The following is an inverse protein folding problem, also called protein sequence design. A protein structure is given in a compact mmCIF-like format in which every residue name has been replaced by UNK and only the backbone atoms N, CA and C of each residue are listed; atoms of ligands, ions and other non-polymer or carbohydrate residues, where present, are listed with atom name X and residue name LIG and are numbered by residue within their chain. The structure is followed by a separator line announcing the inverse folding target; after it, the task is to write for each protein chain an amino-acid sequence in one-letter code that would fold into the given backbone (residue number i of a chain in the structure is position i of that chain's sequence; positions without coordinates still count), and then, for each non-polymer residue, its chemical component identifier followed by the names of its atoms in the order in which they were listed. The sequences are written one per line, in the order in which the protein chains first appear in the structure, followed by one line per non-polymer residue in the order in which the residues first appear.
data_IF_228209111690
#
_entry.id   IF_228209111690
#
_cell.length_a   1.000
_cell.length_b   1.000
_cell.length_c   1.000
_cell.angle_alpha   90.00
_cell.angle_beta   90.00
_cell.angle_gamma   90.00
#
_symmetry.space_group_name_H-M   'P 1'
#
loop_
_entity.id
_entity.type
_entity.pdbx_description
1 polymer ?
#
# COMPACT_ATOMS: atom_id res chain seq x y z
N UNK A 1 9.99 14.15 3.82
CA UNK A 1 10.01 12.81 3.75
C UNK A 1 10.52 11.73 4.80
N UNK A 2 9.65 10.68 5.16
CA UNK A 2 10.36 9.90 6.32
C UNK A 2 11.41 9.24 5.63
N UNK A 3 12.37 9.01 6.66
CA UNK A 3 13.42 7.88 6.71
C UNK A 3 13.21 6.98 6.97
N UNK A 4 14.17 5.97 6.81
CA UNK A 4 14.46 4.33 6.94
C UNK A 4 13.97 3.74 7.73
N UNK A 5 14.16 4.28 9.28
CA UNK A 5 13.71 4.05 10.48
C UNK A 5 11.76 4.06 10.72
N UNK A 6 11.52 5.93 10.26
CA UNK A 6 9.97 6.15 10.21
C UNK A 6 9.29 5.03 9.16
N UNK A 7 10.29 4.92 8.12
CA UNK A 7 9.15 3.80 6.90
C UNK A 7 9.12 2.35 7.40
N UNK A 8 10.14 1.60 8.27
CA UNK A 8 10.14 1.04 9.18
C UNK A 8 8.77 0.33 10.34
N UNK A 9 9.10 1.24 10.85
CA UNK A 9 7.84 1.74 11.68
C UNK A 9 6.84 1.52 11.46
N UNK A 10 6.01 2.08 10.22
CA UNK A 10 5.43 2.15 9.76
C UNK A 10 4.64 0.48 9.04
N UNK A 11 6.05 0.22 8.59
CA UNK A 11 5.72 -1.19 7.87
C UNK A 11 5.31 -2.35 9.09
N UNK A 12 5.88 -1.89 10.32
CA UNK A 12 5.47 -2.82 11.09
C UNK A 12 3.95 -2.63 11.79
N UNK A 13 3.78 -1.83 11.84
CA UNK A 13 2.39 -1.36 12.74
C UNK A 13 1.70 -1.98 11.44
N UNK A 14 1.84 -1.37 10.35
CA UNK A 14 0.81 -1.85 9.53
C UNK A 14 0.76 -3.75 8.86
N UNK A 15 1.78 -4.23 9.51
CA UNK A 15 1.99 -5.70 8.87
C UNK A 15 1.29 -6.19 10.18
N UNK A 16 1.51 -6.12 11.44
CA UNK A 16 0.51 -6.04 13.09
C UNK A 16 -1.01 -5.91 12.53
N UNK A 17 -0.92 -5.16 12.18
CA UNK A 17 -2.83 -4.49 11.87
C UNK A 17 -3.42 -5.09 10.92
N UNK A 18 -3.34 -5.26 9.83
CA UNK A 18 -3.88 -5.40 8.31
C UNK A 18 -3.54 -6.36 7.39
N UNK A 19 -2.32 -7.30 7.73
CA UNK A 19 -2.17 -8.63 7.23
C UNK A 19 -3.24 -9.83 7.54
N UNK A 20 -3.53 -10.73 6.56
CA UNK A 20 -4.79 -11.31 6.21
C UNK A 20 -5.88 -10.28 6.18
N UNK A 21 -6.21 -8.77 6.18
CA UNK A 21 -7.63 -8.59 6.18
C UNK A 21 -7.91 -8.39 4.27
N UNK A 22 -8.80 -8.42 4.60
CA UNK A 22 -9.44 -7.84 2.82
C UNK A 22 -9.78 -6.26 2.67
N UNK A 23 -9.35 -5.57 1.54
CA UNK A 23 -9.87 -4.33 1.21
C UNK A 23 -11.12 -3.99 0.70
N UNK A 24 -12.01 -3.76 1.44
CA UNK A 24 -13.62 -3.82 1.12
C UNK A 24 -13.68 -2.54 0.41
N UNK A 25 -13.07 -1.29 0.59
CA UNK A 25 -13.52 -0.02 -0.14
C UNK A 25 -12.14 0.58 -0.04
N UNK A 26 -11.92 1.26 -1.20
CA UNK A 26 -10.86 1.93 -1.45
C UNK A 26 -11.61 3.41 -2.28
N UNK A 27 -10.56 4.50 -1.53
CA UNK A 27 -11.22 5.83 -2.36
C UNK A 27 -9.75 7.00 -2.09
N UNK A 28 -10.34 6.99 -3.34
CA UNK A 28 -9.04 7.88 -4.14
C UNK A 28 -9.50 9.56 -3.80
N UNK A 29 -8.82 10.41 -2.81
CA UNK A 29 -9.31 11.85 -2.67
C UNK A 29 -8.67 12.63 -4.10
N UNK A 30 -7.57 12.38 -4.18
CA UNK A 30 -6.27 13.11 -5.34
C UNK A 30 -5.65 12.34 -6.08
N UNK A 31 -6.16 12.46 -7.60
CA UNK A 31 -5.46 11.62 -8.53
C UNK A 31 -4.72 12.09 -9.07
N UNK A 32 -4.20 13.63 -9.04
CA UNK A 32 -2.70 14.66 -9.43
C UNK A 32 -1.68 14.31 -8.70
N UNK A 33 -1.36 12.77 -8.42
CA UNK A 33 0.19 12.78 -7.53
C UNK A 33 1.10 12.86 -8.78
N UNK A 34 2.18 12.93 -8.36
CA UNK A 34 3.42 13.03 -9.02
C UNK A 34 3.62 12.73 -10.94
N UNK A 35 2.58 11.10 -10.55
CA UNK A 35 2.16 10.85 -11.82
C UNK A 35 0.74 10.55 -11.35
N UNK A 36 -0.15 10.44 -12.41
CA UNK A 36 -1.04 10.47 -12.98
C UNK A 36 -1.89 9.17 -12.28
N UNK A 37 -2.56 9.33 -10.85
CA UNK A 37 -3.21 7.72 -11.05
C UNK A 37 -4.08 7.48 -11.97
N UNK A 38 -4.25 5.76 -12.50
CA UNK A 38 -5.04 5.09 -13.11
C UNK A 38 -6.86 5.45 -12.73
N UNK A 39 -7.43 5.63 -13.32
CA UNK A 39 -8.99 5.71 -12.96
C UNK A 39 -10.07 3.85 -12.98
N UNK A 40 -8.75 2.96 -13.17
CA UNK A 40 -9.01 1.66 -12.51
C UNK A 40 -8.49 1.18 -11.38
N UNK A 41 -7.68 2.21 -10.60
CA UNK A 41 -6.86 1.72 -9.38
C UNK A 41 -7.53 1.43 -8.29
N UNK A 42 -8.79 1.90 -7.81
CA UNK A 42 -9.78 1.08 -6.42
C UNK A 42 -10.30 0.32 -7.03
N UNK A 43 -10.53 -0.44 -8.50
CA UNK A 43 -10.92 -1.91 -8.76
C UNK A 43 -9.84 -2.96 -8.58
N UNK A 44 -8.32 -2.32 -9.04
CA UNK A 44 -7.44 -3.10 -8.53
C UNK A 44 -6.85 -3.83 -7.42
N UNK A 45 -7.29 -2.98 -6.34
CA UNK A 45 -7.15 -2.99 -4.82
C UNK A 45 -8.34 -3.58 -4.41
N UNK A 46 -9.66 -2.96 -4.57
CA UNK A 46 -11.22 -3.60 -3.92
C UNK A 46 -11.20 -5.35 -3.84
N UNK A 47 -11.78 -6.21 -3.13
CA UNK A 47 -11.92 -7.25 -2.44
C UNK A 47 -10.82 -8.38 -2.55
N UNK A 48 -9.16 -7.71 -2.69
CA UNK A 48 -8.25 -8.79 -2.50
C UNK A 48 -7.49 -8.31 -1.25
N UNK A 49 -6.91 -9.62 -0.61
CA UNK A 49 -6.40 -10.10 1.31
C UNK A 49 -5.51 -9.47 0.98
N UNK A 50 -4.56 -8.62 1.93
CA UNK A 50 -3.34 -8.37 2.10
C UNK A 50 -2.54 -9.27 2.72
N UNK A 51 -1.80 -10.12 1.84
CA UNK A 51 -0.66 -11.18 2.42
C UNK A 51 0.29 -11.06 3.02
N UNK A 52 0.72 -9.60 2.70
CA UNK A 52 2.24 -9.43 3.27
C UNK A 52 2.74 -8.01 3.42
N UNK A 53 3.73 -7.66 3.99
CA UNK A 53 4.44 -5.90 3.81
C UNK A 53 5.23 -5.83 4.33
N UNK A 54 5.99 -5.76 2.80
CA UNK A 54 7.45 -5.17 2.95
C UNK A 54 7.87 -3.69 2.82
N UNK A 55 9.50 -3.56 2.47
CA UNK A 55 9.90 -2.27 2.83
C UNK A 55 11.27 -2.42 1.85
N UNK A 56 11.09 -1.69 1.05
CA UNK A 56 12.61 -1.71 0.05
C UNK A 56 12.80 0.05 0.39
N UNK A 57 13.80 0.43 1.03
CA UNK A 57 14.59 1.22 1.10
C UNK A 57 13.19 2.12 1.90
N UNK A 58 13.14 3.38 1.27
CA UNK A 58 11.90 4.38 1.62
C UNK A 58 10.64 4.14 1.12
N UNK A 59 10.39 2.91 0.42
CA UNK A 59 9.16 2.48 -0.28
C UNK A 59 8.52 1.10 0.84
N UNK A 60 7.01 1.39 0.50
CA UNK A 60 6.33 -0.07 1.71
C UNK A 60 5.90 -0.32 0.28
N UNK A 61 5.66 -1.52 0.26
CA UNK A 61 5.70 -2.62 -0.39
C UNK A 61 4.25 -3.72 -0.20
N UNK A 62 2.94 -3.23 -0.36
CA UNK A 62 1.86 -3.77 0.21
C UNK A 62 1.53 -5.23 -0.77
N UNK A 63 1.63 -6.68 -0.54
CA UNK A 63 1.37 -7.49 -1.25
C UNK A 63 -0.12 -8.54 -1.25
N UNK A 64 -0.21 -8.58 -1.79
CA UNK A 64 -2.05 -9.08 -2.28
C UNK A 64 -1.44 -10.49 -2.41
N UNK A 65 -2.66 -11.03 -2.18
CA UNK A 65 -2.86 -12.67 -1.75
C UNK A 65 -2.76 -13.12 -3.78
N UNK A 66 -3.27 -12.82 -4.61
CA UNK A 66 -3.30 -12.47 -6.37
C UNK A 66 -1.72 -12.25 -6.78
N UNK A 67 -1.09 -12.18 -6.13
CA UNK A 67 0.63 -11.96 -6.36
C UNK A 67 0.69 -10.20 -6.56
N UNK A 68 -0.43 -9.79 -6.47
CA UNK A 68 0.09 -7.97 -6.97
C UNK A 68 0.45 -7.25 -5.76
N UNK A 69 0.82 -6.13 -6.60
CA UNK A 69 1.88 -5.24 -5.34
C UNK A 69 1.43 -3.98 -5.21
N UNK A 70 1.09 -3.50 -4.47
CA UNK A 70 1.12 -1.44 -4.05
C UNK A 70 2.06 -1.31 -3.57
N UNK A 71 2.59 -0.26 -3.97
CA UNK A 71 4.09 0.05 -3.82
C UNK A 71 3.64 1.89 -3.68
N UNK A 72 3.77 2.24 -2.66
CA UNK A 72 3.52 3.47 -1.52
C UNK A 72 4.99 4.22 -1.38
N UNK A 73 5.36 5.43 -1.64
CA UNK A 73 5.80 6.60 -1.29
C UNK A 73 5.41 7.63 -0.55
N UNK A 74 6.00 7.84 0.60
CA UNK A 74 5.26 8.81 1.71
C UNK A 74 6.00 10.60 1.35
N UNK A 75 6.14 10.66 0.43
CA UNK A 75 6.50 11.67 -0.23
C UNK A 75 7.73 11.73 -0.42
#
# INVERSE_FOLDING_TARGET
MPELPEVEIVRQSLLKNIKGKKINKVLVRNRNLRFKLETSFEKKLKNKFISNIKRFSKYLIIELENKSFCIVHLG
#
